data_IF_858293088587
#
_entry.id   IF_858293088587
#
_cell.length_a   1.000
_cell.length_b   1.000
_cell.length_c   1.000
_cell.angle_alpha   90.00
_cell.angle_beta   90.00
_cell.angle_gamma   90.00
#
_symmetry.space_group_name_H-M   'P 1'
#
loop_
_entity.id
_entity.type
_entity.pdbx_description
1 polymer ?
#
# COMPACT_ATOMS: atom_id res chain seq x y z
N UNK A 1 -11.45 -5.31 1.37
CA UNK A 1 -13.21 -6.32 2.11
C UNK A 1 -13.45 -5.05 2.37
N UNK A 2 -14.89 -5.78 2.53
CA UNK A 2 -16.00 -4.59 2.75
C UNK A 2 -16.05 -4.18 3.98
N UNK A 3 -15.97 -3.66 4.83
CA UNK A 3 -16.62 -3.41 6.61
C UNK A 3 -17.56 -2.52 6.97
N UNK A 4 -18.61 -2.63 7.16
CA UNK A 4 -19.92 -1.67 7.16
C UNK A 4 -19.94 -1.10 8.59
N UNK A 5 -20.74 -0.56 9.62
CA UNK A 5 -21.63 -0.80 10.72
C UNK A 5 -22.97 -0.80 10.02
N UNK A 6 -23.83 -2.15 10.95
CA UNK A 6 -25.13 -2.07 10.80
C UNK A 6 -26.17 -1.18 11.36
N UNK A 7 -27.40 -0.22 10.32
CA UNK A 7 -27.95 0.90 11.28
C UNK A 7 -28.22 0.96 12.39
N UNK A 8 -28.58 -0.10 13.00
CA UNK A 8 -28.89 -0.33 14.41
C UNK A 8 -27.70 -0.75 15.14
N UNK A 9 -26.39 -0.46 15.09
CA UNK A 9 -25.49 -0.43 16.13
C UNK A 9 -24.61 0.55 16.15
N UNK A 10 -25.02 1.53 16.54
CA UNK A 10 -24.28 2.62 17.20
C UNK A 10 -22.77 2.19 18.06
N UNK A 11 -22.04 2.48 17.63
CA UNK A 11 -20.70 2.24 18.59
C UNK A 11 -20.40 3.60 19.74
N UNK A 12 -20.36 3.38 20.81
CA UNK A 12 -20.06 5.07 21.26
C UNK A 12 -19.31 5.88 20.68
N UNK A 13 -19.33 7.31 20.94
CA UNK A 13 -19.34 8.12 20.60
C UNK A 13 -17.56 8.41 19.97
N UNK A 14 -16.66 8.00 21.20
CA UNK A 14 -15.45 7.94 21.03
C UNK A 14 -14.62 6.39 21.12
N UNK A 15 -15.81 5.34 19.92
CA UNK A 15 -15.27 4.06 19.76
C UNK A 15 -15.02 3.81 18.34
N UNK A 16 -14.48 3.34 18.05
CA UNK A 16 -14.43 2.70 16.16
C UNK A 16 -14.09 1.66 15.81
N UNK A 17 -14.56 0.65 15.18
CA UNK A 17 -14.28 -0.99 15.14
C UNK A 17 -13.24 -0.81 13.90
N UNK A 18 -11.76 -1.48 14.62
CA UNK A 18 -10.83 -1.78 13.59
C UNK A 18 -10.98 -2.93 13.86
N UNK A 19 -9.78 -3.18 12.44
CA UNK A 19 -9.71 -4.66 11.36
C UNK A 19 -8.29 -4.81 11.35
N UNK A 20 -7.87 -5.61 12.15
CA UNK A 20 -6.79 -6.22 12.00
C UNK A 20 -6.24 -7.21 11.12
N UNK A 21 -5.01 -8.08 10.22
CA UNK A 21 -4.83 -9.30 9.49
C UNK A 21 -3.92 -9.96 9.98
N UNK A 22 -3.52 -11.26 10.17
CA UNK A 22 -2.35 -11.62 10.47
C UNK A 22 -2.41 -13.06 9.35
N UNK A 23 -1.34 -13.37 9.01
CA UNK A 23 -0.72 -14.62 8.37
C UNK A 23 0.01 -15.30 9.26
N UNK A 24 -0.27 -16.28 8.85
CA UNK A 24 0.41 -17.78 9.71
C UNK A 24 1.58 -17.51 10.22
N UNK A 25 1.81 -17.26 11.74
CA UNK A 25 2.82 -17.17 12.37
C UNK A 25 3.50 -15.65 12.78
N UNK A 26 2.59 -14.67 12.07
CA UNK A 26 2.85 -13.17 12.49
C UNK A 26 2.27 -13.06 13.34
N UNK A 27 2.32 -11.81 13.48
CA UNK A 27 1.52 -10.86 14.28
C UNK A 27 0.37 -9.87 13.88
N UNK A 28 -0.63 -9.71 14.65
CA UNK A 28 -1.76 -9.02 13.98
C UNK A 28 -1.75 -7.89 13.84
N UNK A 29 -1.86 -7.21 11.85
CA UNK A 29 -1.29 -6.07 12.26
C UNK A 29 -2.61 -5.40 11.55
N UNK A 30 -3.03 -3.84 12.38
CA UNK A 30 -3.71 -3.22 12.01
C UNK A 30 -3.85 -2.62 10.55
N UNK A 31 -5.16 -2.22 9.77
CA UNK A 31 -5.59 -2.49 8.58
C UNK A 31 -6.55 -0.91 8.07
N UNK A 32 -7.49 -0.67 9.31
CA UNK A 32 -7.84 0.25 9.27
C UNK A 32 -9.52 0.39 10.39
N UNK A 33 -10.27 1.15 10.06
CA UNK A 33 -11.27 1.39 10.96
C UNK A 33 -12.56 1.62 10.76
N UNK A 34 -13.96 1.77 11.14
CA UNK A 34 -14.95 2.28 10.49
C UNK A 34 -15.83 2.86 12.30
N UNK A 35 -16.54 4.33 12.10
CA UNK A 35 -17.03 5.09 13.25
C UNK A 35 -18.24 5.55 12.72
N UNK A 36 -19.24 5.95 13.52
CA UNK A 36 -20.53 6.18 13.51
C UNK A 36 -20.19 7.62 12.41
N UNK A 37 -19.51 8.29 12.15
CA UNK A 37 -19.18 9.48 10.98
C UNK A 37 -18.64 9.20 9.97
N UNK A 38 -18.13 7.87 9.66
CA UNK A 38 -17.84 6.81 8.61
C UNK A 38 -18.25 5.37 8.83
N UNK A 39 -19.18 4.96 8.42
CA UNK A 39 -20.25 3.90 8.81
C UNK A 39 -19.57 2.43 8.22
N UNK A 40 -18.63 2.98 7.16
CA UNK A 40 -18.35 2.22 6.07
C UNK A 40 -16.81 2.14 5.45
N UNK A 41 -16.11 0.93 5.25
CA UNK A 41 -14.83 1.17 4.09
C UNK A 41 -14.88 0.06 3.31
N UNK A 42 -14.00 0.51 2.73
CA UNK A 42 -13.64 -0.98 1.40
C UNK A 42 -11.54 -0.55 1.84
N UNK A 43 -11.03 -1.60 2.70
CA UNK A 43 -10.35 -1.97 3.09
C UNK A 43 -9.37 -2.78 2.55
N UNK A 44 -8.21 -2.57 2.02
CA UNK A 44 -7.11 -3.72 1.20
C UNK A 44 -6.59 -4.36 2.47
N UNK A 45 -7.12 -5.75 2.12
CA UNK A 45 -5.99 -6.71 3.28
C UNK A 45 -4.65 -7.07 2.53
N UNK A 46 -3.99 -5.92 2.63
CA UNK A 46 -2.12 -6.37 2.76
C UNK A 46 -1.94 -7.45 3.67
N UNK A 47 -1.67 -8.85 3.22
CA UNK A 47 -1.11 -9.53 4.04
C UNK A 47 0.44 -9.38 4.58
N UNK A 48 0.59 -9.71 6.14
CA UNK A 48 1.88 -9.63 6.02
C UNK A 48 2.84 -10.79 5.47
N UNK A 49 4.05 -10.23 4.82
CA UNK A 49 4.53 -11.20 4.30
C UNK A 49 5.38 -11.74 4.71
N UNK A 50 5.55 -13.21 5.27
CA UNK A 50 5.89 -13.96 5.94
C UNK A 50 6.97 -14.72 5.07
N UNK A 51 8.68 -14.77 5.97
CA UNK A 51 10.05 -14.67 5.37
C UNK A 51 9.93 -16.44 5.27
N UNK A 52 9.65 -17.04 6.14
CA UNK A 52 8.97 -18.36 6.27
C UNK A 52 8.50 -19.11 5.34
N UNK A 53 7.70 -18.46 4.60
CA UNK A 53 5.92 -19.36 3.73
C UNK A 53 7.07 -19.57 2.50
N UNK A 54 8.27 -19.10 2.13
CA UNK A 54 8.96 -19.80 0.69
C UNK A 54 9.21 -21.41 0.91
N UNK A 55 9.33 -22.06 2.19
CA UNK A 55 9.59 -23.22 2.37
C UNK A 55 8.51 -24.28 2.25
N UNK A 56 9.02 -25.23 0.68
CA UNK A 56 8.09 -26.15 0.52
C UNK A 56 7.58 -27.10 1.86
N UNK A 57 6.30 -26.80 2.35
CA UNK A 57 5.74 -27.90 3.32
C UNK A 57 5.22 -29.22 2.98
N UNK A 58 5.33 -30.28 3.76
CA UNK A 58 5.75 -31.78 4.10
C UNK A 58 4.70 -32.19 3.70
N UNK A 59 4.65 -32.80 3.09
CA UNK A 59 3.00 -33.64 2.42
C UNK A 59 2.46 -34.01 4.21
N UNK A 60 0.90 -33.40 4.23
CA UNK A 60 0.38 -33.43 5.48
C UNK A 60 0.48 -32.41 6.52
N UNK A 61 1.03 -31.83 5.90
CA UNK A 61 0.68 -30.26 7.22
C UNK A 61 -0.39 -29.35 6.72
N UNK A 62 -0.50 -29.13 8.29
CA UNK A 62 -2.19 -28.41 8.35
C UNK A 62 -2.14 -27.17 7.77
N UNK A 63 -3.37 -26.63 6.82
CA UNK A 63 -3.67 -25.66 5.68
C UNK A 63 -3.07 -24.37 6.84
N UNK A 64 -2.18 -23.79 6.48
CA UNK A 64 -1.77 -22.79 6.64
C UNK A 64 -2.94 -21.46 6.22
N UNK A 65 -4.18 -20.93 8.18
CA UNK A 65 -4.73 -20.27 7.70
C UNK A 65 -4.52 -18.64 8.16
N UNK A 66 -4.82 -18.11 7.01
CA UNK A 66 -4.61 -16.49 7.60
C UNK A 66 -6.30 -16.34 8.34
N UNK A 67 -5.81 -14.87 9.29
CA UNK A 67 -6.96 -14.43 10.19
C UNK A 67 -7.57 -13.01 10.35
N UNK A 68 -8.79 -12.93 9.99
CA UNK A 68 -9.21 -11.29 10.35
C UNK A 68 -9.00 -11.03 11.78
N UNK A 69 -9.25 -10.19 12.48
CA UNK A 69 -9.32 -9.60 13.80
C UNK A 69 -10.31 -9.01 13.87
N UNK A 70 -11.19 -8.55 14.16
CA UNK A 70 -12.30 -7.14 14.70
C UNK A 70 -12.22 -6.52 16.39
N UNK A 71 -11.81 -5.52 16.68
CA UNK A 71 -11.46 -5.31 17.59
C UNK A 71 -12.23 -3.62 17.78
N UNK A 72 -13.07 -3.58 19.22
CA UNK A 72 -13.85 -2.02 19.29
C UNK A 72 -12.68 -1.25 19.86
N UNK A 73 -12.19 0.06 19.58
CA UNK A 73 -10.95 0.62 20.51
C UNK A 73 -11.20 2.24 20.67
N UNK A 74 -10.92 3.13 20.94
CA UNK A 74 -10.61 4.01 21.16
C UNK A 74 -10.31 4.49 20.03
N UNK A 75 -11.37 5.85 19.20
CA UNK A 75 -11.01 6.47 18.07
C UNK A 75 -9.22 7.15 18.11
N UNK A 76 -9.08 7.87 19.29
CA UNK A 76 -7.75 8.84 19.41
C UNK A 76 -6.53 7.56 19.77
N UNK A 77 -6.64 6.06 19.51
CA UNK A 77 -5.70 5.11 19.84
C UNK A 77 -5.18 4.71 18.60
N UNK A 78 -6.22 5.04 17.89
CA UNK A 78 -5.62 4.07 16.35
C UNK A 78 -5.21 4.57 15.31
N UNK A 79 -4.22 3.93 14.74
CA UNK A 79 -3.33 4.88 13.79
C UNK A 79 -4.70 5.19 12.50
N UNK A 80 -4.48 6.52 12.72
CA UNK A 80 -4.91 7.00 11.37
C UNK A 80 -5.07 5.97 10.16
N UNK A 81 -5.39 5.93 9.73
CA UNK A 81 -5.92 5.26 8.21
C UNK A 81 -4.81 5.51 7.15
N UNK A 82 -4.16 6.96 7.45
CA UNK A 82 -3.34 7.60 6.34
C UNK A 82 -2.22 6.54 6.77
N UNK A 83 -1.72 5.64 7.59
CA UNK A 83 -0.27 4.70 7.51
C UNK A 83 -0.14 3.54 6.53
N UNK A 84 -1.03 3.22 5.94
CA UNK A 84 -1.33 2.17 4.93
C UNK A 84 -1.17 3.48 3.77
N UNK A 85 -2.14 4.37 3.56
CA UNK A 85 -1.96 5.23 2.31
C UNK A 85 -0.18 5.97 2.09
N UNK A 86 0.65 6.09 3.16
CA UNK A 86 1.23 7.20 3.59
C UNK A 86 2.69 6.28 2.79
N UNK A 87 2.51 4.58 3.16
CA UNK A 87 3.66 4.12 2.99
C UNK A 87 3.32 3.56 1.02
N UNK A 88 2.16 3.26 0.87
CA UNK A 88 1.82 3.94 -0.51
C UNK A 88 2.52 4.75 -1.33
N UNK A 89 1.96 6.12 -0.92
CA UNK A 89 2.71 7.20 -1.13
C UNK A 89 4.10 7.13 -1.37
N UNK A 90 4.66 6.72 -0.56
CA UNK A 90 6.14 6.52 -0.22
C UNK A 90 6.93 5.12 -1.18
N UNK A 91 6.23 4.29 -1.32
CA UNK A 91 6.75 3.15 -2.17
C UNK A 91 6.62 3.72 -3.95
N UNK A 92 5.14 4.69 -3.87
CA UNK A 92 5.18 5.22 -5.36
C UNK A 92 6.18 6.13 -6.06
N UNK A 93 6.22 7.07 -4.29
CA UNK A 93 7.73 8.08 -4.74
C UNK A 93 8.66 7.59 -5.13
N UNK A 94 9.61 6.28 -4.06
CA UNK A 94 10.41 5.72 -4.85
C UNK A 94 10.28 5.01 -5.95
N UNK A 95 9.28 4.22 -6.61
CA UNK A 95 9.56 4.13 -8.02
C UNK A 95 9.49 4.74 -8.98
N UNK A 96 8.83 6.05 -8.86
CA UNK A 96 8.77 7.37 -9.51
C UNK A 96 10.22 7.77 -10.00
N UNK A 97 10.88 8.00 -8.81
CA UNK A 97 12.13 7.95 -8.63
C UNK A 97 13.16 7.09 -9.66
N UNK A 98 13.01 5.95 -9.21
CA UNK A 98 13.67 4.78 -10.23
C UNK A 98 13.74 4.97 -11.46
N UNK A 99 11.89 5.27 -11.87
CA UNK A 99 11.69 5.12 -13.00
C UNK A 99 12.11 6.60 -13.95
N UNK A 100 12.12 7.77 -13.33
CA UNK A 100 12.96 8.97 -13.71
C UNK A 100 14.69 8.61 -13.99
N UNK A 101 15.56 7.69 -13.10
CA UNK A 101 16.40 7.54 -12.82
C UNK A 101 17.08 6.51 -14.19
N UNK A 102 16.37 5.51 -14.70
CA UNK A 102 15.88 4.86 -15.78
C UNK A 102 15.67 5.31 -16.98
N UNK A 103 14.81 6.44 -17.17
CA UNK A 103 15.04 7.36 -18.36
C UNK A 103 16.07 7.87 -18.47
N UNK A 104 16.88 8.60 -17.36
CA UNK A 104 18.32 9.33 -17.94
C UNK A 104 19.15 8.49 -18.62
N UNK A 105 19.18 7.04 -17.79
CA UNK A 105 20.48 6.29 -18.15
C UNK A 105 20.60 5.70 -19.73
N UNK A 106 18.71 5.87 -19.81
CA UNK A 106 18.62 5.57 -21.59
C UNK A 106 19.49 6.51 -22.80
N UNK A 107 19.73 7.59 -21.77
CA UNK A 107 20.10 8.92 -22.91
C UNK A 107 21.52 9.17 -22.56
N UNK A 108 21.66 8.58 -21.48
CA UNK A 108 23.53 9.13 -20.63
C UNK A 108 24.58 8.25 -21.63
N UNK A 109 25.21 8.92 -22.01
CA UNK A 109 26.67 8.90 -22.38
C UNK A 109 27.47 8.75 -20.90
N UNK A 110 28.57 8.14 -20.55
CA UNK A 110 29.14 8.27 -19.45
C UNK A 110 30.57 8.33 -19.76
N UNK A 111 30.74 9.46 -19.34
CA UNK A 111 32.05 10.63 -19.75
C UNK A 111 32.75 10.57 -17.84
N UNK A 112 33.42 8.88 -17.70
CA UNK A 112 34.04 9.20 -16.11
C UNK A 112 32.93 8.53 -15.57
N UNK A 113 33.70 9.46 -14.57
CA UNK A 113 32.51 9.30 -13.30
C UNK A 113 30.65 10.18 -13.27
N UNK A 114 31.07 11.08 -14.46
CA UNK A 114 29.90 12.28 -14.52
C UNK A 114 29.02 11.39 -15.65
N UNK A 115 27.68 11.56 -15.44
CA UNK A 115 26.29 11.18 -15.84
C UNK A 115 26.03 12.39 -17.06
N UNK A 116 26.23 12.54 -18.32
CA UNK A 116 25.87 13.59 -19.24
C UNK A 116 24.55 12.89 -19.77
N UNK A 117 24.01 14.39 -19.56
CA UNK A 117 22.56 14.24 -20.39
C UNK A 117 22.14 15.31 -20.71
N UNK A 118 21.10 15.02 -22.01
CA UNK A 118 20.72 16.91 -22.57
C UNK A 118 20.14 17.44 -21.19
N UNK A 119 20.53 18.73 -21.53
CA UNK A 119 19.43 19.62 -20.08
C UNK A 119 18.17 19.49 -20.55
N UNK A 120 16.99 18.92 -21.70
CA UNK A 120 16.09 18.38 -21.94
C UNK A 120 15.44 17.58 -21.24
N UNK A 121 16.06 16.50 -20.73
CA UNK A 121 16.07 15.30 -20.48
C UNK A 121 14.72 15.00 -19.45
N UNK A 122 14.92 15.71 -18.77
CA UNK A 122 13.93 15.80 -17.54
C UNK A 122 12.49 16.61 -18.25
N UNK A 123 12.25 17.42 -18.89
CA UNK A 123 11.41 18.11 -19.26
C UNK A 123 10.61 16.71 -20.48
N UNK A 124 11.25 16.26 -21.49
CA UNK A 124 11.14 15.00 -22.33
C UNK A 124 10.87 13.97 -21.18
N UNK A 125 10.63 14.17 -20.03
CA UNK A 125 10.50 12.74 -19.10
C UNK A 125 9.41 13.31 -18.48
N UNK A 126 9.17 13.99 -18.45
CA UNK A 126 7.89 14.76 -17.27
C UNK A 126 6.82 14.88 -18.51
N UNK A 127 6.98 14.97 -19.65
CA UNK A 127 5.70 15.17 -20.43
C UNK A 127 5.20 13.88 -21.05
N UNK A 128 6.03 12.76 -21.26
CA UNK A 128 5.87 11.64 -21.04
C UNK A 128 4.95 10.98 -20.13
N UNK A 129 5.79 11.26 -19.07
CA UNK A 129 4.77 10.74 -17.81
C UNK A 129 3.75 11.05 -17.09
N UNK A 130 3.26 12.34 -18.06
CA UNK A 130 1.78 13.38 -17.85
C UNK A 130 0.92 12.73 -18.79
N UNK A 131 1.44 12.85 -19.91
CA UNK A 131 0.78 12.10 -20.73
C UNK A 131 -0.10 10.81 -20.11
N UNK A 132 0.96 9.73 -20.22
CA UNK A 132 0.89 8.27 -19.81
C UNK A 132 -0.14 8.36 -18.54
N UNK A 133 0.10 9.37 -17.66
CA UNK A 133 -0.78 9.12 -16.27
C UNK A 133 -2.44 10.33 -16.80
N UNK A 134 -2.43 10.50 -17.84
CA UNK A 134 -3.77 11.53 -18.15
C UNK A 134 -4.37 10.20 -18.97
N UNK A 135 -4.41 9.80 -19.75
CA UNK A 135 -4.67 8.58 -20.65
C UNK A 135 -4.97 7.16 -19.96
N UNK A 136 -3.78 6.60 -18.46
CA UNK A 136 -4.31 5.20 -18.41
C UNK A 136 -4.20 5.90 -16.55
N UNK A 137 -5.50 5.85 -15.76
CA UNK A 137 -5.73 6.32 -14.86
C UNK A 137 -5.28 5.14 -13.41
N UNK A 138 -4.93 4.17 -14.10
CA UNK A 138 -4.05 3.00 -13.49
C UNK A 138 -2.39 2.79 -13.45
N UNK A 139 -2.16 4.07 -14.44
CA UNK A 139 -0.75 4.52 -14.63
C UNK A 139 0.05 4.01 -13.31
N UNK A 140 -0.52 5.08 -12.25
CA UNK A 140 0.74 5.46 -10.86
C UNK A 140 0.03 4.08 -9.88
N UNK A 141 -0.63 3.40 -10.16
CA UNK A 141 -1.22 2.32 -9.56
C UNK A 141 0.09 0.91 -10.18
N UNK A 142 0.34 1.04 -11.14
CA UNK A 142 1.62 -0.21 -11.64
C UNK A 142 2.65 0.17 -10.46
N UNK A 143 3.25 1.27 -10.24
CA UNK A 143 4.27 2.00 -9.68
C UNK A 143 4.20 1.20 -7.98
N UNK A 144 2.69 0.75 -7.76
CA UNK A 144 2.66 0.21 -6.28
C UNK A 144 2.39 -1.32 -6.53
N UNK A 145 2.39 -1.84 -7.80
CA UNK A 145 2.45 -3.58 -7.38
C UNK A 145 3.30 -4.31 -7.32
#
# INVERSE_FOLDING_TARGET
MCLFLLNDQMLPADKALAVYVQSPGSSFEYRGAVHNACPSAVIPLLWPANPSQMLLMPPGSAPLTAQIGVSVEDLATLPLLNLGQQKRVEELAMKVGENLFNFMQSFCTVEGDKLVVPMDILNRWFKKFQDKAKLDPEYLNRFTL
#
